data_IF_573619525473
#
_entry.id   IF_573619525473
#
_cell.length_a   1.000
_cell.length_b   1.000
_cell.length_c   1.000
_cell.angle_alpha   90.00
_cell.angle_beta   90.00
_cell.angle_gamma   90.00
#
_symmetry.space_group_name_H-M   'P 1'
#
loop_
_entity.id
_entity.type
_entity.pdbx_description
1 polymer ?
#
# COMPACT_ATOMS: atom_id res chain seq x y z
N UNK A 1 -2.29 -14.47 -9.05
CA UNK A 1 -1.79 -13.30 -9.37
C UNK A 1 -1.64 -12.24 -8.57
N UNK A 2 -0.83 -11.49 -7.63
CA UNK A 2 -0.27 -10.27 -6.77
C UNK A 2 -1.92 -9.41 -6.94
N UNK A 3 -2.47 -9.60 -8.15
CA UNK A 3 -3.65 -8.68 -8.37
C UNK A 3 -4.78 -8.94 -8.42
N UNK A 4 -5.36 -10.03 -7.22
CA UNK A 4 -6.37 -10.94 -7.14
C UNK A 4 -7.19 -10.36 -5.63
N UNK A 5 -6.70 -9.76 -5.04
CA UNK A 5 -6.88 -8.93 -3.75
C UNK A 5 -7.70 -7.77 -3.67
N UNK A 6 -6.69 -6.82 -4.98
CA UNK A 6 -7.44 -5.57 -6.01
C UNK A 6 -8.54 -5.72 -6.09
N UNK A 7 -9.17 -6.72 -6.70
CA UNK A 7 -10.68 -7.17 -7.48
C UNK A 7 -11.62 -7.77 -6.40
N UNK A 8 -11.51 -7.95 -5.60
CA UNK A 8 -12.08 -8.16 -4.70
C UNK A 8 -12.37 -6.79 -3.06
N UNK A 9 -12.24 -5.91 -3.47
CA UNK A 9 -12.17 -4.16 -2.83
C UNK A 9 -13.72 -4.17 -3.31
N UNK A 10 -15.12 -4.57 -3.38
CA UNK A 10 -16.18 -3.95 -3.67
C UNK A 10 -15.74 -2.21 -3.19
N UNK A 11 -15.53 -1.62 -4.72
CA UNK A 11 -15.21 -0.26 -4.61
C UNK A 11 -16.32 0.68 -4.53
N UNK A 12 -16.94 1.33 -3.42
CA UNK A 12 -18.13 2.26 -3.67
C UNK A 12 -18.02 3.68 -4.41
N UNK A 13 -18.83 4.04 -5.76
CA UNK A 13 -18.05 5.11 -6.30
C UNK A 13 -18.47 6.11 -5.66
N UNK A 14 -17.34 7.23 -5.46
CA UNK A 14 -17.22 8.25 -4.53
C UNK A 14 -17.79 9.69 -5.43
N UNK A 15 -19.45 9.55 -5.24
CA UNK A 15 -19.43 11.10 -5.89
C UNK A 15 -19.88 11.81 -5.24
N UNK A 16 -19.37 12.00 -4.13
CA UNK A 16 -19.20 12.47 -3.00
C UNK A 16 -18.54 12.54 -1.80
N UNK A 17 -17.63 11.65 -1.87
CA UNK A 17 -15.96 11.76 -0.53
C UNK A 17 -15.05 13.12 -0.47
N UNK A 18 -14.73 13.58 0.36
CA UNK A 18 -14.20 14.59 0.84
C UNK A 18 -12.53 14.08 0.35
N UNK A 19 -11.86 15.48 -0.12
CA UNK A 19 -10.39 14.70 -0.07
C UNK A 19 -9.88 14.13 0.83
N UNK A 20 -10.26 14.29 2.17
CA UNK A 20 -9.74 13.40 3.69
C UNK A 20 -9.86 11.91 3.16
N UNK A 21 -11.47 11.92 3.03
CA UNK A 21 -12.07 10.71 2.62
C UNK A 21 -11.40 9.49 1.69
N UNK A 22 -10.78 10.33 0.57
CA UNK A 22 -10.12 9.44 -0.64
C UNK A 22 -8.74 9.37 0.33
N UNK A 23 -7.95 10.31 0.87
CA UNK A 23 -6.59 10.15 1.77
C UNK A 23 -6.91 9.06 2.57
N UNK A 24 -7.44 9.04 3.14
CA UNK A 24 -8.18 7.51 4.48
C UNK A 24 -8.19 6.45 3.38
N UNK A 25 -8.86 6.42 2.86
CA UNK A 25 -9.08 5.30 1.55
C UNK A 25 -7.31 5.13 1.17
N UNK A 26 -6.92 5.29 0.52
CA UNK A 26 -5.48 5.18 0.34
C UNK A 26 -4.69 4.77 1.27
N UNK A 27 -4.66 5.69 2.53
CA UNK A 27 -3.94 4.74 3.91
C UNK A 27 -4.40 3.47 3.93
N UNK A 28 -5.44 3.36 3.75
CA UNK A 28 -5.79 1.90 4.70
C UNK A 28 -5.73 0.80 3.35
N UNK A 29 -5.54 1.26 2.21
CA UNK A 29 -4.46 0.14 1.35
C UNK A 29 -3.28 0.13 1.30
N UNK A 30 -2.32 0.85 1.43
CA UNK A 30 -1.12 1.32 1.50
C UNK A 30 -0.44 0.32 3.07
N UNK A 31 -1.63 0.64 3.76
CA UNK A 31 -1.23 0.10 5.46
C UNK A 31 -1.80 -1.53 5.33
N UNK A 32 -2.77 -1.94 4.66
CA UNK A 32 -3.07 -3.48 4.12
C UNK A 32 -1.97 -4.15 3.74
N UNK A 33 -1.47 -3.45 2.38
CA UNK A 33 -0.89 -3.78 1.22
C UNK A 33 0.59 -4.09 1.80
N UNK A 34 1.52 -2.65 2.56
CA UNK A 34 2.81 -2.96 2.50
C UNK A 34 2.93 -2.42 3.78
N UNK A 35 2.41 -1.54 4.84
CA UNK A 35 3.04 -1.67 6.21
C UNK A 35 3.15 -2.70 6.90
N UNK A 36 1.65 -3.67 6.77
CA UNK A 36 1.53 -5.12 7.10
C UNK A 36 2.80 -6.17 6.57
N UNK A 37 3.60 -6.07 5.60
CA UNK A 37 4.39 -7.28 5.10
C UNK A 37 5.73 -6.48 5.28
N UNK A 38 6.08 -5.20 5.45
CA UNK A 38 7.56 -5.16 5.93
C UNK A 38 8.29 -5.58 6.60
N UNK A 39 9.08 -5.95 6.40
CA UNK A 39 10.23 -6.92 7.35
C UNK A 39 10.58 -5.65 8.62
N UNK A 40 10.54 -6.21 9.83
CA UNK A 40 11.06 -5.14 11.48
C UNK A 40 12.35 -5.16 11.33
N UNK A 41 13.04 -5.78 10.68
CA UNK A 41 14.34 -5.98 10.70
C UNK A 41 15.43 -5.44 9.22
N UNK A 42 14.78 -5.46 8.38
CA UNK A 42 15.66 -5.30 7.55
C UNK A 42 14.94 -4.37 6.32
N UNK A 43 13.39 -3.64 6.91
CA UNK A 43 12.76 -2.62 6.17
C UNK A 43 12.29 -3.14 4.50
N UNK A 44 12.36 -4.36 3.98
CA UNK A 44 12.40 -4.67 2.98
C UNK A 44 11.04 -5.14 2.68
N UNK A 45 10.24 -5.02 1.43
CA UNK A 45 8.84 -5.36 1.22
C UNK A 45 9.18 -6.64 0.21
N UNK A 46 8.30 -8.07 1.18
CA UNK A 46 8.60 -9.12 0.05
C UNK A 46 7.49 -8.92 -1.83
N UNK A 47 8.35 -10.17 -2.44
CA UNK A 47 8.31 -9.26 -3.71
C UNK A 47 6.30 -10.03 -3.86
N UNK A 48 6.17 -11.01 -2.85
CA UNK A 48 4.69 -11.73 -2.35
C UNK A 48 4.55 -11.83 -1.43
N UNK A 49 2.87 -11.37 -1.61
CA UNK A 49 2.56 -11.45 0.05
C UNK A 49 1.65 -12.52 0.34
N UNK A 50 1.54 -13.59 -0.59
CA UNK A 50 1.19 -14.91 -0.45
C UNK A 50 2.13 -16.04 -0.92
N UNK A 51 2.49 -17.12 -0.02
CA UNK A 51 3.30 -18.32 -1.02
C UNK A 51 4.79 -18.04 0.38
N UNK A 52 5.38 -19.05 0.37
CA UNK A 52 6.84 -19.31 0.96
C UNK A 52 7.73 -18.64 0.46
N UNK A 53 7.53 -17.46 -0.27
CA UNK A 53 8.35 -16.77 -1.03
C UNK A 53 9.18 -15.58 -0.13
N UNK A 54 9.98 -16.04 0.38
CA UNK A 54 10.67 -14.68 1.59
C UNK A 54 11.57 -13.86 0.41
N UNK A 55 11.70 -14.07 -0.22
CA UNK A 55 12.25 -13.03 -1.58
C UNK A 55 12.28 -11.65 -1.63
N UNK A 56 12.64 -10.59 -1.29
CA UNK A 56 12.61 -9.18 -1.42
C UNK A 56 13.43 -8.46 -2.38
N UNK A 57 12.98 -7.83 -3.25
CA UNK A 57 13.92 -6.92 -4.55
C UNK A 57 14.12 -5.68 -3.65
N UNK A 58 14.73 -5.27 -3.74
CA UNK A 58 15.17 -3.71 -3.55
C UNK A 58 14.49 -2.76 -4.38
N UNK A 59 14.18 -2.93 -5.33
CA UNK A 59 13.36 -2.16 -6.35
C UNK A 59 11.95 -1.83 -5.67
N UNK A 60 11.41 -3.35 -5.80
CA UNK A 60 10.06 -3.52 -5.02
C UNK A 60 10.06 -2.17 -4.22
N UNK A 61 11.22 -2.21 -2.95
CA UNK A 61 10.63 -2.08 -1.71
C UNK A 61 10.64 -0.35 -1.58
N UNK A 62 11.61 -0.24 -2.85
CA UNK A 62 11.98 1.35 -2.93
C UNK A 62 10.32 1.93 -3.64
N UNK A 63 9.93 1.41 -4.18
CA UNK A 63 8.58 1.62 -4.97
C UNK A 63 7.27 1.69 -3.75
N UNK A 64 7.50 0.77 -2.88
CA UNK A 64 6.38 0.81 -1.64
C UNK A 64 7.01 1.79 -1.00
N UNK A 65 8.38 2.35 -0.49
CA UNK A 65 8.70 3.43 0.57
C UNK A 65 7.90 4.55 -0.51
N UNK A 66 8.21 4.93 -1.37
CA UNK A 66 8.13 6.16 -2.12
C UNK A 66 7.00 6.02 -2.16
N UNK A 67 5.59 4.88 -2.25
CA UNK A 67 4.06 4.97 -2.34
C UNK A 67 3.50 5.33 -0.59
N UNK A 68 3.99 5.01 0.35
CA UNK A 68 3.36 5.45 1.30
C UNK A 68 4.09 6.94 1.79
N UNK A 69 5.36 7.06 1.29
CA UNK A 69 5.61 9.04 1.49
C UNK A 69 5.11 9.85 0.75
N UNK A 70 4.69 9.57 -0.56
CA UNK A 70 3.78 10.20 -1.43
C UNK A 70 2.29 10.59 -0.53
N UNK A 71 2.06 9.73 -0.06
CA UNK A 71 0.75 9.92 0.65
C UNK A 71 0.89 10.30 2.19
N UNK A 72 1.86 10.34 2.69
CA UNK A 72 2.42 10.85 3.89
C UNK A 72 2.69 12.48 3.38
N UNK A 73 2.95 12.72 2.80
CA UNK A 73 2.58 13.83 2.11
C UNK A 73 2.09 14.56 1.49
N UNK A 74 0.96 13.90 0.94
CA UNK A 74 -0.60 14.48 0.57
C UNK A 74 -0.95 15.01 2.00
N UNK A 75 -1.26 13.83 2.87
CA UNK A 75 -2.04 14.86 4.26
C UNK A 75 -1.08 15.34 3.97
N UNK A 76 0.22 15.94 4.73
CA UNK A 76 0.55 17.07 5.09
C UNK A 76 0.16 18.20 4.33
N UNK A 77 -0.12 18.00 3.03
CA UNK A 77 -0.19 19.50 2.21
C UNK A 77 -1.96 19.66 2.08
N UNK A 78 -2.76 18.52 2.52
CA UNK A 78 -3.90 18.60 2.04
C UNK A 78 -4.73 19.24 3.14
#
# INVERSE_FOLDING_TARGET
SVYEPLKSIDLPRPDNETLWDKLDHYYRIVKATLLMYQSPTTGLFPTKTCGDDQKAKIQDSLYCAAGAWALALAYRYA
#
